data_IF_533407604380
#
_entry.id   IF_533407604380
#
_cell.length_a   1.000
_cell.length_b   1.000
_cell.length_c   1.000
_cell.angle_alpha   90.00
_cell.angle_beta   90.00
_cell.angle_gamma   90.00
#
_symmetry.space_group_name_H-M   'P 1'
#
loop_
_entity.id
_entity.type
_entity.pdbx_description
1 polymer ?
#
# COMPACT_ATOMS: atom_id res chain seq x y z
N UNK A 1 -66.66 -19.70 11.89
CA UNK A 1 -66.20 -18.74 12.13
C UNK A 1 -64.43 -19.34 12.12
N UNK A 2 -64.04 -19.67 11.14
CA UNK A 2 -62.47 -20.06 11.66
C UNK A 2 -61.49 -19.55 11.90
N UNK A 3 -61.06 -19.76 12.97
CA UNK A 3 -59.65 -18.24 13.12
C UNK A 3 -58.47 -18.98 12.63
N UNK A 4 -58.23 -18.43 11.78
CA UNK A 4 -56.96 -18.78 10.84
C UNK A 4 -55.96 -17.75 11.13
N UNK A 5 -55.20 -18.62 12.18
CA UNK A 5 -53.70 -17.81 12.94
C UNK A 5 -53.12 -17.57 11.61
N UNK A 6 -52.46 -16.62 11.54
CA UNK A 6 -51.44 -16.34 10.55
C UNK A 6 -50.23 -17.06 10.83
N UNK A 7 -49.31 -17.97 10.00
CA UNK A 7 -47.60 -17.97 10.36
C UNK A 7 -47.09 -16.98 10.72
N UNK A 8 -46.39 -16.77 11.42
CA UNK A 8 -45.66 -15.85 11.53
C UNK A 8 -44.84 -15.31 10.58
N UNK A 9 -45.06 -14.37 9.50
CA UNK A 9 -44.88 -13.63 8.14
C UNK A 9 -43.61 -12.75 8.42
N UNK A 10 -42.18 -13.91 9.09
CA UNK A 10 -41.18 -13.16 9.34
C UNK A 10 -40.33 -12.42 7.98
N UNK A 11 -41.07 -12.38 6.75
CA UNK A 11 -40.86 -11.80 5.44
C UNK A 11 -42.15 -11.45 4.80
N UNK A 12 -43.17 -10.84 4.77
CA UNK A 12 -43.94 -10.09 4.21
C UNK A 12 -43.71 -9.24 3.01
N UNK A 13 -44.52 -9.83 1.68
CA UNK A 13 -43.93 -9.17 0.36
C UNK A 13 -42.52 -8.88 0.34
N UNK A 14 -41.38 -9.71 0.56
CA UNK A 14 -40.10 -9.54 0.50
C UNK A 14 -39.64 -8.67 1.30
N UNK A 15 -39.61 -7.91 2.33
CA UNK A 15 -39.39 -7.26 3.12
C UNK A 15 -39.45 -8.12 4.67
N UNK A 16 -38.28 -7.69 5.14
CA UNK A 16 -38.66 -8.19 6.84
C UNK A 16 -39.68 -7.42 7.87
N UNK A 17 -40.37 -8.47 8.57
CA UNK A 17 -40.92 -7.69 9.81
C UNK A 17 -40.60 -6.85 10.19
N UNK A 18 -41.67 -6.10 10.57
CA UNK A 18 -41.02 -4.35 11.18
C UNK A 18 -39.99 -3.39 10.91
N UNK A 19 -39.60 -3.94 9.43
CA UNK A 19 -38.62 -3.09 8.65
C UNK A 19 -38.46 -1.45 8.72
N UNK A 20 -39.64 -0.84 9.22
CA UNK A 20 -40.23 0.96 9.01
C UNK A 20 -40.31 0.91 10.52
N UNK A 21 -40.58 -0.09 11.56
CA UNK A 21 -40.71 -0.05 12.87
C UNK A 21 -39.53 0.80 13.41
N UNK A 22 -39.46 2.23 14.47
CA UNK A 22 -38.37 2.64 14.96
C UNK A 22 -38.22 2.05 16.09
N UNK A 23 -36.79 1.40 16.41
CA UNK A 23 -36.44 0.89 17.98
C UNK A 23 -36.77 -0.20 17.71
N UNK A 24 -36.83 -0.84 16.73
CA UNK A 24 -36.68 -2.74 16.63
C UNK A 24 -35.87 -3.01 15.82
N UNK A 25 -35.59 -4.15 15.92
CA UNK A 25 -34.47 -5.63 15.04
C UNK A 25 -34.54 -4.94 13.31
N UNK A 26 -35.41 -4.08 13.17
CA UNK A 26 -36.07 -3.96 11.61
C UNK A 26 -36.12 -5.31 11.07
N UNK A 27 -36.32 -6.45 11.68
CA UNK A 27 -36.45 -7.97 11.07
C UNK A 27 -35.10 -8.73 10.80
N UNK A 28 -34.35 -8.40 11.02
CA UNK A 28 -32.95 -9.12 11.55
C UNK A 28 -33.12 -9.86 12.40
N UNK A 29 -33.30 -11.10 12.17
CA UNK A 29 -33.26 -11.96 12.87
C UNK A 29 -32.60 -13.39 12.27
N UNK A 30 -31.81 -13.49 12.73
CA UNK A 30 -31.16 -14.89 12.96
C UNK A 30 -32.29 -16.40 12.84
N UNK A 31 -32.06 -17.05 11.79
CA UNK A 31 -32.72 -17.71 11.61
C UNK A 31 -31.96 -18.93 11.90
N UNK A 32 -32.41 -20.49 12.28
CA UNK A 32 -31.72 -21.72 11.65
C UNK A 32 -30.98 -21.87 10.74
N UNK A 33 -29.62 -21.85 10.47
CA UNK A 33 -28.94 -21.34 9.18
C UNK A 33 -28.05 -20.11 9.24
N UNK A 34 -28.32 -19.09 9.75
CA UNK A 34 -27.36 -18.15 9.07
C UNK A 34 -26.25 -18.07 10.13
N UNK A 35 -25.96 -18.96 11.06
CA UNK A 35 -24.42 -18.81 11.47
C UNK A 35 -23.61 -19.96 10.97
N UNK A 36 -24.73 -21.07 10.81
CA UNK A 36 -24.11 -22.49 10.41
C UNK A 36 -25.27 -23.41 9.50
N UNK A 37 -25.14 -24.30 8.92
CA UNK A 37 -26.07 -25.39 8.51
C UNK A 37 -27.02 -25.78 9.35
N UNK A 38 -28.01 -25.58 8.80
CA UNK A 38 -29.62 -25.59 9.75
C UNK A 38 -29.48 -27.20 10.13
N UNK A 39 -29.76 -27.28 11.72
CA UNK A 39 -29.95 -29.30 11.92
C UNK A 39 -31.11 -29.69 11.30
N UNK A 40 -31.83 -28.91 10.47
CA UNK A 40 -33.04 -29.86 10.20
C UNK A 40 -32.18 -30.32 8.44
N UNK A 41 -31.45 -29.31 7.74
CA UNK A 41 -31.07 -29.97 6.86
C UNK A 41 -30.38 -31.38 6.79
N UNK A 42 -30.00 -32.37 8.05
CA UNK A 42 -29.35 -33.11 8.81
C UNK A 42 -30.61 -33.74 9.24
N UNK A 43 -31.90 -33.44 9.82
CA UNK A 43 -32.58 -34.14 10.21
C UNK A 43 -32.93 -35.41 9.24
N UNK A 44 -33.27 -34.82 8.00
CA UNK A 44 -34.27 -34.73 6.61
C UNK A 44 -33.97 -36.76 6.51
N UNK A 45 -32.23 -37.11 6.79
CA UNK A 45 -31.47 -38.18 6.20
C UNK A 45 -31.94 -39.51 7.35
N UNK A 46 -32.46 -40.30 7.46
CA UNK A 46 -33.13 -41.39 8.40
C UNK A 46 -32.50 -42.65 7.89
N UNK A 47 -31.87 -43.56 9.19
CA UNK A 47 -31.36 -44.80 9.04
C UNK A 47 -29.52 -44.80 8.36
N UNK A 48 -29.33 -42.97 8.84
CA UNK A 48 -27.96 -43.09 9.78
C UNK A 48 -27.64 -42.22 10.40
N UNK A 49 -26.58 -42.46 11.54
CA UNK A 49 -25.83 -41.99 12.34
C UNK A 49 -25.53 -40.41 12.38
N UNK A 50 -26.06 -39.64 13.00
CA UNK A 50 -25.76 -38.18 13.47
C UNK A 50 -24.27 -37.87 13.65
N UNK A 51 -23.36 -37.50 13.19
CA UNK A 51 -21.92 -37.45 13.54
C UNK A 51 -21.61 -35.92 13.98
N UNK A 52 -21.89 -35.12 15.06
CA UNK A 52 -21.55 -34.25 15.39
C UNK A 52 -19.51 -33.75 16.06
N UNK A 53 -19.07 -32.77 15.14
CA UNK A 53 -17.71 -32.74 15.03
C UNK A 53 -17.44 -31.46 15.55
N UNK A 54 -17.07 -30.60 16.94
CA UNK A 54 -16.41 -29.55 17.29
C UNK A 54 -15.29 -29.22 16.77
N UNK A 55 -15.55 -28.80 15.78
CA UNK A 55 -14.01 -28.20 14.75
C UNK A 55 -14.44 -26.69 14.13
N UNK A 56 -13.12 -26.24 14.23
CA UNK A 56 -12.94 -24.65 13.46
C UNK A 56 -13.21 -25.43 11.62
N UNK A 57 -13.67 -24.08 10.92
CA UNK A 57 -13.79 -24.44 9.50
C UNK A 57 -12.46 -24.90 8.81
N UNK A 58 -11.93 -24.55 9.64
CA UNK A 58 -10.18 -25.35 8.30
C UNK A 58 -9.70 -26.35 9.25
N UNK A 59 -10.17 -26.68 10.02
CA UNK A 59 -10.18 -28.03 10.80
C UNK A 59 -10.84 -28.97 10.95
N UNK A 60 -12.12 -28.93 10.15
CA UNK A 60 -13.44 -30.01 10.23
C UNK A 60 -12.64 -30.80 8.91
N UNK A 61 -12.25 -31.14 8.11
CA UNK A 61 -11.59 -32.25 7.48
C UNK A 61 -10.17 -32.83 8.03
N UNK A 62 -9.96 -32.57 8.81
CA UNK A 62 -8.34 -33.39 9.53
C UNK A 62 -8.97 -33.31 10.49
N UNK A 63 -10.19 -32.84 11.84
CA UNK A 63 -10.99 -33.64 12.75
C UNK A 63 -11.67 -34.83 12.15
N UNK A 64 -12.55 -34.34 11.39
CA UNK A 64 -13.40 -35.99 10.51
C UNK A 64 -12.44 -36.39 9.85
N UNK A 65 -11.33 -36.76 9.82
CA UNK A 65 -10.68 -37.85 8.92
C UNK A 65 -10.47 -39.06 9.73
N UNK A 66 -10.43 -39.45 10.57
CA UNK A 66 -10.90 -41.01 11.58
C UNK A 66 -12.05 -41.79 11.58
N UNK A 67 -13.19 -40.57 11.64
CA UNK A 67 -14.35 -40.79 11.41
C UNK A 67 -14.43 -41.13 9.90
N UNK A 68 -14.58 -40.56 9.41
CA UNK A 68 -14.32 -40.64 7.89
C UNK A 68 -14.12 -41.58 7.21
N UNK A 69 -12.64 -42.19 7.97
CA UNK A 69 -12.41 -43.37 7.03
C UNK A 69 -12.48 -44.54 8.00
N UNK A 70 -12.98 -44.69 9.46
CA UNK A 70 -13.82 -45.74 10.21
C UNK A 70 -14.91 -46.32 9.06
N UNK A 71 -15.73 -45.24 8.96
CA UNK A 71 -16.97 -45.19 8.30
C UNK A 71 -16.84 -45.74 6.81
N UNK A 72 -15.76 -46.03 6.48
CA UNK A 72 -15.46 -46.22 4.82
C UNK A 72 -14.73 -47.46 4.59
N UNK A 73 -14.37 -47.73 5.81
CA UNK A 73 -13.23 -49.25 5.93
C UNK A 73 -13.25 -49.90 6.90
N UNK A 74 -14.34 -49.48 7.73
CA UNK A 74 -14.20 -50.35 9.04
C UNK A 74 -13.41 -50.41 9.95
N UNK A 75 -12.41 -49.97 9.86
CA UNK A 75 -11.15 -49.86 10.76
C UNK A 75 -11.11 -48.33 11.24
N UNK A 76 -10.46 -47.79 12.55
CA UNK A 76 -10.28 -46.90 13.08
C UNK A 76 -8.58 -46.63 12.34
N UNK A 77 -8.00 -45.64 11.58
CA UNK A 77 -6.67 -44.93 11.57
C UNK A 77 -6.24 -44.86 12.83
N UNK A 78 -5.05 -45.29 12.81
CA UNK A 78 -3.90 -45.54 14.31
C UNK A 78 -3.20 -43.93 13.69
N UNK A 79 -2.94 -43.42 13.04
CA UNK A 79 -2.77 -42.12 12.65
C UNK A 79 -3.00 -41.26 11.99
N UNK A 80 -2.80 -40.15 12.60
CA UNK A 80 -3.52 -38.56 12.21
C UNK A 80 -2.97 -37.82 11.19
N UNK A 81 -3.55 -37.49 10.05
CA UNK A 81 -2.57 -36.64 9.31
C UNK A 81 -2.97 -35.03 9.64
N UNK A 82 -2.19 -34.75 9.98
CA UNK A 82 -2.32 -33.09 10.16
C UNK A 82 -1.92 -31.99 9.00
N UNK A 83 -1.92 -31.50 7.96
CA UNK A 83 -1.82 -30.87 6.88
C UNK A 83 -1.29 -29.39 7.63
N UNK A 84 -0.20 -28.85 7.41
CA UNK A 84 -0.31 -27.53 8.06
C UNK A 84 -1.44 -26.62 7.15
N UNK A 85 -2.88 -26.34 7.36
CA UNK A 85 -3.55 -25.28 6.35
C UNK A 85 -2.98 -24.21 7.31
N UNK A 86 -2.54 -23.41 6.60
CA UNK A 86 -1.96 -22.00 6.89
C UNK A 86 -2.92 -21.11 7.66
N UNK A 87 -3.07 -21.12 8.55
CA UNK A 87 -4.20 -20.55 9.84
C UNK A 87 -4.31 -19.12 9.20
N UNK A 88 -3.56 -18.57 9.05
CA UNK A 88 -3.51 -17.17 8.50
C UNK A 88 -2.88 -16.81 7.43
N UNK A 89 -3.43 -15.86 6.24
CA UNK A 89 -2.44 -15.56 5.46
C UNK A 89 -3.14 -13.92 5.20
N UNK A 90 -1.88 -13.64 4.43
CA UNK A 90 -2.03 -12.36 3.81
C UNK A 90 -2.25 -12.52 2.14
N UNK A 91 -3.75 -11.51 1.90
CA UNK A 91 -3.57 -11.50 0.13
C UNK A 91 -3.70 -10.27 -0.80
N UNK A 92 -2.60 -10.29 -1.20
CA UNK A 92 -2.46 -9.15 -1.94
C UNK A 92 -2.94 -8.97 -3.17
N UNK A 93 -3.83 -8.21 -3.77
CA UNK A 93 -4.30 -8.02 -5.30
C UNK A 93 -4.26 -6.98 -6.22
N UNK A 94 -3.98 -7.00 -7.47
CA UNK A 94 -3.55 -5.92 -8.19
C UNK A 94 -4.67 -6.04 -8.93
N UNK A 95 -5.93 -5.00 -9.56
CA UNK A 95 -6.90 -5.00 -10.53
C UNK A 95 -5.71 -4.00 -11.43
N UNK A 96 -5.89 -4.63 -12.66
CA UNK A 96 -5.08 -3.85 -13.88
C UNK A 96 -5.32 -2.50 -14.04
N UNK A 97 -4.91 -1.33 -14.53
CA UNK A 97 -3.47 -1.87 -15.27
C UNK A 97 -1.92 -1.81 -14.77
N UNK A 98 -1.61 -2.88 -13.82
CA UNK A 98 -0.69 -2.74 -13.15
C UNK A 98 -0.01 -3.68 -12.56
N UNK A 99 1.16 -4.23 -12.41
CA UNK A 99 1.84 -5.58 -12.23
C UNK A 99 2.70 -4.95 -10.38
N UNK A 100 2.71 -5.86 -10.12
CA UNK A 100 3.31 -5.48 -8.48
C UNK A 100 4.58 -6.91 -8.29
N UNK A 101 4.84 -6.31 -7.34
CA UNK A 101 6.52 -6.73 -6.40
C UNK A 101 5.86 -6.84 -4.92
N UNK A 102 5.62 -7.74 -4.05
CA UNK A 102 5.69 -7.71 -2.62
C UNK A 102 7.07 -8.38 -2.49
N UNK A 103 7.70 -7.21 -0.91
CA UNK A 103 8.96 -7.60 -0.36
C UNK A 103 8.66 -7.45 0.64
N UNK A 104 8.58 -8.86 1.68
CA UNK A 104 8.13 -8.89 2.90
C UNK A 104 9.27 -8.76 3.74
N UNK A 105 9.36 -8.49 5.15
CA UNK A 105 10.50 -8.17 6.11
C UNK A 105 11.54 -8.34 6.11
N UNK A 106 11.62 -9.93 6.28
CA UNK A 106 13.19 -10.76 5.62
C UNK A 106 14.01 -10.61 4.24
N UNK A 107 13.38 -10.12 2.98
CA UNK A 107 13.58 -9.33 2.13
C UNK A 107 13.35 -9.99 1.14
N UNK A 108 12.75 -11.48 1.07
CA UNK A 108 12.22 -12.52 0.51
C UNK A 108 10.92 -11.46 -0.91
N UNK A 109 10.85 -11.58 -2.15
CA UNK A 109 10.21 -11.17 -2.91
C UNK A 109 9.28 -12.28 -3.41
N UNK A 110 8.29 -12.06 -3.94
CA UNK A 110 6.69 -12.89 -4.84
C UNK A 110 6.05 -11.42 -5.26
N UNK A 111 5.71 -11.67 -6.84
CA UNK A 111 5.19 -10.91 -7.66
C UNK A 111 6.42 -11.20 -8.76
N UNK A 112 6.13 -10.15 -9.97
CA UNK A 112 6.83 -9.92 -10.95
C UNK A 112 8.13 -8.91 -10.84
N UNK A 113 9.04 -9.49 -11.24
CA UNK A 113 10.69 -8.67 -11.50
C UNK A 113 10.67 -8.20 -12.42
N UNK A 114 10.88 -6.68 -11.53
CA UNK A 114 10.92 -5.69 -13.37
C UNK A 114 11.84 -5.53 -13.90
N UNK A 115 13.14 -6.04 -12.99
CA UNK A 115 14.51 -5.95 -13.95
C UNK A 115 14.62 -7.30 -14.43
N UNK A 116 13.86 -8.55 -14.09
CA UNK A 116 13.87 -9.76 -15.12
C UNK A 116 12.97 -10.47 -16.14
N UNK A 117 12.09 -9.03 -15.86
CA UNK A 117 10.76 -9.94 -16.84
C UNK A 117 9.85 -10.85 -16.10
N UNK A 118 10.55 -11.72 -15.25
CA UNK A 118 9.95 -13.62 -14.84
C UNK A 118 9.40 -13.21 -13.29
N UNK A 119 8.18 -13.88 -13.03
CA UNK A 119 7.75 -14.20 -11.78
C UNK A 119 8.89 -14.71 -11.21
N UNK A 120 8.70 -14.24 -9.79
CA UNK A 120 9.95 -14.68 -8.49
C UNK A 120 8.92 -15.14 -7.49
N UNK A 121 9.10 -16.32 -6.92
CA UNK A 121 8.22 -16.95 -5.35
C UNK A 121 9.17 -17.39 -4.39
N UNK A 122 10.04 -16.64 -3.66
CA UNK A 122 11.17 -16.82 -3.00
C UNK A 122 10.37 -17.09 -1.64
N UNK A 123 9.55 -17.08 -1.38
CA UNK A 123 8.58 -17.49 0.12
C UNK A 123 8.00 -18.51 0.17
N UNK A 124 8.41 -19.76 1.22
CA UNK A 124 8.07 -20.53 0.97
C UNK A 124 6.64 -20.66 1.82
N UNK A 125 5.92 -21.75 0.47
CA UNK A 125 4.46 -21.60 1.01
C UNK A 125 3.42 -20.67 -0.12
N UNK A 126 4.47 -19.31 -0.42
CA UNK A 126 3.64 -18.02 -1.40
C UNK A 126 2.93 -19.10 -2.76
N UNK A 127 2.36 -17.86 -3.38
CA UNK A 127 1.38 -18.45 -4.05
C UNK A 127 0.81 -17.44 -5.11
N UNK A 128 1.44 -17.20 -5.93
CA UNK A 128 1.62 -15.86 -7.51
C UNK A 128 0.58 -16.51 -8.31
N UNK A 129 -0.16 -15.89 -8.69
CA UNK A 129 -0.93 -16.21 -10.20
C UNK A 129 -0.59 -15.29 -11.40
N UNK A 130 0.74 -14.67 -11.33
CA UNK A 130 1.49 -14.94 -12.79
C UNK A 130 -0.03 -13.01 -12.94
N UNK A 131 1.18 -12.52 -13.79
CA UNK A 131 0.84 -11.12 -14.72
C UNK A 131 0.18 -11.12 -15.73
N UNK A 132 0.05 -12.38 -16.36
CA UNK A 132 -0.79 -12.64 -17.58
C UNK A 132 -2.36 -12.19 -17.75
N UNK A 133 -2.96 -12.21 -16.60
CA UNK A 133 -4.16 -11.91 -16.22
C UNK A 133 -4.85 -10.57 -16.06
N UNK A 134 -6.03 -10.20 -16.36
CA UNK A 134 -6.88 -9.26 -15.97
C UNK A 134 -6.54 -9.04 -14.21
N UNK A 135 -6.18 -10.07 -13.07
CA UNK A 135 -6.44 -10.26 -12.02
C UNK A 135 -5.53 -10.40 -11.49
N UNK A 136 -4.19 -10.06 -11.18
CA UNK A 136 -3.21 -11.16 -10.28
C UNK A 136 -2.88 -10.65 -8.69
N UNK A 137 -2.27 -11.89 -8.07
CA UNK A 137 -2.73 -11.94 -6.49
C UNK A 137 -1.47 -12.51 -6.07
N UNK A 138 -1.15 -12.53 -4.88
CA UNK A 138 -0.32 -13.61 -4.22
C UNK A 138 -0.41 -13.55 -2.86
N UNK A 139 -0.60 -14.85 -2.75
CA UNK A 139 -0.93 -15.05 -1.43
C UNK A 139 0.42 -15.55 -0.59
N UNK A 140 0.79 -14.79 0.79
CA UNK A 140 1.99 -15.14 1.38
C UNK A 140 1.01 -15.80 2.83
N UNK A 141 1.25 -17.07 2.97
CA UNK A 141 0.86 -17.76 4.31
C UNK A 141 1.86 -16.90 5.56
N UNK A 142 1.54 -17.16 6.57
CA UNK A 142 2.51 -17.59 8.14
C UNK A 142 3.02 -16.14 7.97
N UNK A 143 1.55 -14.69 7.83
CA UNK A 143 2.80 -13.54 7.34
C UNK A 143 3.68 -13.27 8.72
N UNK A 144 4.95 -13.06 8.43
CA UNK A 144 5.65 -12.35 9.78
C UNK A 144 5.71 -10.78 10.00
N UNK A 145 5.63 -10.44 11.33
CA UNK A 145 5.33 -9.44 11.52
C UNK A 145 6.64 -8.20 11.04
N UNK A 146 6.15 -6.87 10.90
CA UNK A 146 6.85 -6.01 10.11
C UNK A 146 6.33 -5.05 8.56
N UNK A 147 7.51 -4.64 8.29
CA UNK A 147 6.89 -3.39 7.07
C UNK A 147 6.89 -4.64 5.74
N UNK A 148 6.13 -4.99 5.08
CA UNK A 148 5.59 -5.32 3.34
C UNK A 148 5.92 -4.56 2.63
N UNK A 149 6.81 -4.04 1.57
CA UNK A 149 6.57 -3.35 0.39
C UNK A 149 6.25 -3.61 -0.53
N UNK A 150 5.00 -3.21 -1.14
CA UNK A 150 4.40 -3.60 -2.68
C UNK A 150 4.91 -2.20 -3.70
N UNK A 151 5.89 -2.89 -4.78
CA UNK A 151 6.56 -1.95 -5.85
C UNK A 151 5.28 -2.20 -7.01
N UNK A 152 4.78 -1.51 -7.57
CA UNK A 152 3.86 -1.56 -8.98
C UNK A 152 4.18 -0.90 -9.77
N UNK A 153 4.39 -1.29 -11.43
CA UNK A 153 4.50 -0.78 -12.49
C UNK A 153 3.48 -0.73 -13.41
N UNK A 154 3.21 0.48 -14.12
CA UNK A 154 2.18 0.53 -14.54
C UNK A 154 2.13 -0.31 -15.69
N UNK A 155 1.08 -1.25 -16.58
CA UNK A 155 1.16 -2.14 -17.60
C UNK A 155 0.22 -0.95 -18.93
N UNK A 156 -0.44 -0.55 -18.46
CA UNK A 156 -1.18 0.37 -19.13
C UNK A 156 -1.93 1.81 -18.32
N UNK A 157 -2.50 2.58 -19.28
CA UNK A 157 -2.80 4.01 -18.85
C UNK A 157 -4.43 3.95 -18.36
N UNK A 158 -4.48 4.01 -17.28
CA UNK A 158 -5.94 3.92 -16.33
C UNK A 158 -5.81 3.87 -14.98
N UNK A 159 -7.11 3.83 -14.43
CA UNK A 159 -7.01 3.54 -12.89
C UNK A 159 -6.93 2.28 -12.75
N UNK A 160 -6.33 2.16 -11.04
CA UNK A 160 -6.02 0.38 -10.99
C UNK A 160 -6.84 0.57 -9.37
N UNK A 161 -6.73 -0.77 -9.02
CA UNK A 161 -7.07 -0.83 -7.46
C UNK A 161 -6.26 -2.00 -7.19
N UNK A 162 -5.34 -1.56 -5.55
CA UNK A 162 -4.28 -2.15 -5.27
C UNK A 162 -5.19 -3.13 -4.10
N UNK A 163 -5.57 -4.16 -3.35
CA UNK A 163 -6.36 -4.38 -2.41
C UNK A 163 -5.08 -5.20 -1.74
N UNK A 164 -5.32 -5.36 -0.36
CA UNK A 164 -4.48 -5.89 0.80
C UNK A 164 -5.44 -6.88 1.59
N UNK A 165 -5.60 -7.91 1.98
CA UNK A 165 -6.47 -8.87 2.93
C UNK A 165 -5.79 -9.47 3.66
N UNK A 166 -5.97 -9.80 5.13
CA UNK A 166 -5.89 -10.30 5.99
C UNK A 166 -6.46 -11.50 6.36
N UNK A 167 -6.69 -12.37 6.27
CA UNK A 167 -7.44 -13.43 6.64
C UNK A 167 -7.09 -14.91 7.51
N UNK A 168 -7.38 -15.02 8.98
CA UNK A 168 -7.41 -16.17 9.85
C UNK A 168 -8.77 -16.76 10.05
N UNK A 169 -8.90 -17.69 11.36
CA UNK A 169 -10.00 -18.42 11.71
C UNK A 169 -11.16 -17.36 12.26
N UNK A 170 -10.72 -15.96 12.85
CA UNK A 170 -11.65 -14.94 13.16
C UNK A 170 -11.90 -13.61 12.84
N UNK A 171 -11.23 -13.58 12.03
CA UNK A 171 -11.42 -12.41 11.00
C UNK A 171 -10.67 -11.90 9.56
N UNK A 172 -11.45 -11.25 8.79
CA UNK A 172 -11.27 -11.13 7.44
C UNK A 172 -11.26 -9.69 7.48
N UNK A 173 -10.01 -9.12 7.07
CA UNK A 173 -9.78 -7.41 6.82
C UNK A 173 -9.04 -7.17 5.78
N UNK A 174 -9.84 -5.95 4.80
CA UNK A 174 -9.62 -5.50 3.79
C UNK A 174 -9.26 -3.94 4.29
N UNK A 175 -7.81 -4.08 2.89
CA UNK A 175 -8.02 -2.83 2.98
C UNK A 175 -7.06 -2.47 1.08
N UNK A 176 -8.18 -1.33 1.41
CA UNK A 176 -8.05 -0.89 -0.73
C UNK A 176 -7.35 0.36 -0.89
N UNK A 177 -6.88 0.47 -1.70
CA UNK A 177 -6.72 1.91 -2.66
C UNK A 177 -6.47 1.64 -3.92
N UNK A 178 -7.50 3.08 -4.71
CA UNK A 178 -7.36 3.12 -5.98
C UNK A 178 -6.76 4.65 -6.27
N UNK A 179 -5.93 4.45 -7.62
CA UNK A 179 -5.24 5.12 -8.01
C UNK A 179 -5.39 5.01 -9.55
N UNK A 180 -4.58 6.37 -10.19
CA UNK A 180 -4.03 6.08 -11.54
C UNK A 180 -2.76 6.13 -11.99
N UNK A 181 -2.21 5.37 -13.18
CA UNK A 181 -0.96 4.83 -13.32
C UNK A 181 -0.90 5.40 -14.73
N UNK A 182 0.46 5.21 -15.28
CA UNK A 182 0.63 5.34 -16.55
C UNK A 182 1.70 3.98 -16.94
N UNK A 183 1.77 4.16 -18.03
CA UNK A 183 2.65 2.56 -19.09
C UNK A 183 3.88 3.04 -18.32
N UNK A 184 4.80 2.31 -17.60
CA UNK A 184 6.04 2.60 -17.00
C UNK A 184 6.32 3.46 -16.26
N UNK A 185 4.95 3.84 -15.53
CA UNK A 185 5.18 4.45 -14.03
C UNK A 185 5.71 3.56 -12.80
N UNK A 186 6.39 3.79 -11.91
CA UNK A 186 6.52 3.24 -11.04
C UNK A 186 5.90 3.95 -9.53
N UNK A 187 5.41 2.84 -8.79
CA UNK A 187 4.78 3.23 -7.63
C UNK A 187 5.14 2.27 -6.57
N UNK A 188 5.29 2.68 -5.12
CA UNK A 188 5.43 1.83 -3.68
C UNK A 188 4.12 2.15 -2.84
N UNK A 189 3.80 1.22 -2.20
CA UNK A 189 3.30 1.09 -1.12
C UNK A 189 3.80 0.19 0.23
N UNK A 190 3.50 0.88 1.36
CA UNK A 190 4.34 0.41 2.84
C UNK A 190 2.85 -0.25 3.18
N UNK A 191 3.26 -1.61 3.94
CA UNK A 191 2.15 -2.49 4.08
C UNK A 191 2.55 -2.18 5.72
N UNK A 192 2.19 -2.43 6.83
CA UNK A 192 2.44 -3.01 8.32
C UNK A 192 1.55 -4.08 8.37
N UNK A 193 2.32 -5.28 9.22
CA UNK A 193 1.81 -6.41 9.58
C UNK A 193 2.37 -6.44 10.79
N UNK A 194 1.35 -6.50 11.80
CA UNK A 194 1.21 -6.69 13.52
C UNK A 194 0.54 -7.63 13.75
N UNK A 195 0.63 -8.75 14.41
CA UNK A 195 -0.31 -9.58 14.88
C UNK A 195 -0.40 -9.52 16.33
N UNK A 196 0.29 -8.98 16.99
CA UNK A 196 -0.55 -8.18 18.27
C UNK A 196 -1.72 -7.35 18.38
N UNK A 197 -2.02 -6.54 17.25
CA UNK A 197 -3.34 -5.64 16.39
C UNK A 197 -4.56 -6.27 16.48
N UNK A 198 -5.73 -5.60 17.16
CA UNK A 198 -6.75 -6.17 16.72
C UNK A 198 -7.02 -5.85 15.22
N UNK A 199 -6.60 -4.75 14.84
CA UNK A 199 -6.50 -4.40 13.21
C UNK A 199 -4.75 -4.69 13.09
N UNK A 200 -4.39 -6.15 12.38
CA UNK A 200 -3.07 -6.64 12.09
C UNK A 200 -2.30 -6.04 10.78
N UNK A 201 -3.09 -5.43 10.21
CA UNK A 201 -2.95 -4.78 8.89
C UNK A 201 -3.20 -2.95 8.99
N UNK A 202 -2.26 -2.61 8.28
CA UNK A 202 -2.03 -0.92 8.00
C UNK A 202 -2.91 -0.72 7.01
N UNK A 203 -3.59 0.36 6.88
CA UNK A 203 -3.80 1.42 5.49
C UNK A 203 -2.74 1.23 4.63
N UNK A 204 -3.15 0.84 3.38
CA UNK A 204 -2.61 0.91 1.96
C UNK A 204 -2.66 2.59 1.62
N UNK A 205 -1.63 3.04 2.07
CA UNK A 205 -1.09 4.50 1.92
C UNK A 205 0.24 4.41 1.03
N UNK A 206 0.25 5.43 -0.54
CA UNK A 206 1.23 5.24 -1.27
C UNK A 206 2.58 5.71 -0.64
N UNK A 207 3.80 5.63 -0.81
CA UNK A 207 4.84 6.07 -0.12
C UNK A 207 4.77 7.20 -1.42
N UNK A 208 4.71 8.13 -0.50
CA UNK A 208 4.69 9.47 -0.87
C UNK A 208 5.72 9.78 -2.17
N UNK A 209 5.56 10.04 -3.47
CA UNK A 209 6.73 10.07 -4.07
C UNK A 209 7.28 11.30 -3.97
N UNK A 210 8.64 10.95 -3.75
CA UNK A 210 9.12 12.23 -3.08
C UNK A 210 9.95 13.56 -4.41
N UNK A 211 8.88 13.79 -4.84
CA UNK A 211 9.00 14.87 -5.77
C UNK A 211 10.31 15.62 -5.46
N UNK A 212 11.28 15.01 -6.34
CA UNK A 212 12.98 15.47 -6.21
C UNK A 212 13.41 16.21 -7.46
N UNK A 213 14.36 17.17 -7.30
CA UNK A 213 15.04 17.48 -9.04
C UNK A 213 14.78 16.56 -10.16
N UNK A 214 15.39 15.44 -9.72
CA UNK A 214 15.60 14.28 -10.37
C UNK A 214 14.42 14.05 -11.07
N UNK A 215 13.16 13.53 -10.08
CA UNK A 215 12.33 12.76 -10.51
C UNK A 215 11.75 14.35 -11.29
N UNK A 216 11.52 15.34 -11.03
CA UNK A 216 11.16 16.40 -12.54
C UNK A 216 11.67 16.43 -13.67
N UNK A 217 12.93 15.83 -13.68
CA UNK A 217 13.83 16.41 -15.01
C UNK A 217 13.53 15.44 -15.65
N UNK A 218 12.92 13.64 -14.47
CA UNK A 218 11.96 12.55 -15.71
C UNK A 218 10.81 12.71 -16.26
N UNK A 219 10.21 13.55 -15.51
CA UNK A 219 9.09 14.12 -15.73
C UNK A 219 8.77 14.82 -17.42
N UNK A 220 9.53 16.03 -16.85
CA UNK A 220 9.99 16.62 -18.21
C UNK A 220 10.52 16.03 -19.75
N UNK A 221 11.01 14.80 -19.26
CA UNK A 221 11.36 14.14 -20.11
C UNK A 221 10.24 13.42 -21.07
N UNK A 222 9.86 12.60 -19.84
CA UNK A 222 8.52 12.02 -20.89
C UNK A 222 7.29 12.77 -20.88
N UNK A 223 6.97 14.20 -20.69
CA UNK A 223 5.73 15.08 -21.38
C UNK A 223 7.25 15.53 -22.20
N UNK A 224 7.71 15.31 -22.66
CA UNK A 224 8.52 15.58 -24.42
C UNK A 224 8.14 14.58 -25.32
N UNK A 225 8.60 13.47 -24.62
CA UNK A 225 8.38 12.05 -25.15
C UNK A 225 6.77 12.10 -25.77
N UNK A 226 5.74 12.46 -24.81
CA UNK A 226 5.17 12.11 -24.98
C UNK A 226 4.12 13.42 -26.43
N UNK A 227 4.81 14.49 -26.53
CA UNK A 227 4.83 15.40 -27.26
C UNK A 227 4.19 16.78 -26.80
N UNK A 228 3.66 16.39 -25.43
CA UNK A 228 2.93 17.37 -24.53
C UNK A 228 4.27 19.05 -24.63
N UNK A 229 5.01 18.51 -24.99
CA UNK A 229 6.04 20.01 -24.59
C UNK A 229 7.02 19.69 -26.32
N UNK A 230 6.71 21.15 -26.63
CA UNK A 230 7.06 20.71 -28.48
C UNK A 230 8.19 21.12 -29.02
N UNK A 231 8.56 21.72 -28.17
CA UNK A 231 10.25 22.17 -28.98
C UNK A 231 11.20 21.76 -27.74
N UNK A 232 12.00 21.21 -28.10
CA UNK A 232 13.58 20.57 -27.72
C UNK A 232 14.12 21.17 -26.72
N UNK A 233 14.17 22.64 -27.63
CA UNK A 233 14.42 24.29 -26.74
C UNK A 233 14.18 24.48 -25.16
N UNK A 234 13.04 23.92 -25.03
CA UNK A 234 11.94 24.69 -23.99
C UNK A 234 12.47 23.43 -22.56
N UNK A 235 11.99 22.11 -23.35
CA UNK A 235 12.47 20.89 -22.38
C UNK A 235 13.96 20.97 -21.88
N UNK A 236 14.90 21.25 -22.62
CA UNK A 236 16.62 21.44 -22.62
C UNK A 236 16.16 23.00 -21.49
N UNK A 237 15.48 24.16 -21.78
CA UNK A 237 15.87 24.98 -20.74
C UNK A 237 15.57 24.89 -19.44
N UNK A 238 13.84 23.79 -19.53
CA UNK A 238 13.31 23.56 -17.82
C UNK A 238 14.32 22.87 -17.36
N UNK A 239 15.06 21.98 -17.84
CA UNK A 239 16.19 20.74 -17.11
C UNK A 239 17.35 21.24 -16.83
N UNK A 240 17.55 22.53 -17.54
CA UNK A 240 19.05 23.26 -17.26
C UNK A 240 18.76 24.12 -15.94
N UNK A 241 17.67 24.80 -15.49
CA UNK A 241 17.12 25.22 -14.26
C UNK A 241 17.18 24.11 -13.19
N UNK A 242 16.65 23.58 -13.21
CA UNK A 242 16.85 22.37 -12.19
C UNK A 242 18.41 21.72 -12.30
N UNK A 243 18.58 21.46 -12.83
CA UNK A 243 20.20 21.36 -13.01
C UNK A 243 21.09 22.27 -12.18
N UNK A 244 20.77 23.45 -12.45
CA UNK A 244 21.31 24.90 -12.05
C UNK A 244 21.14 24.91 -10.65
N UNK A 245 20.21 24.71 -10.03
CA UNK A 245 19.35 24.45 -8.69
C UNK A 245 20.40 23.44 -7.66
N UNK A 246 20.14 22.21 -8.37
CA UNK A 246 20.75 21.29 -7.90
C UNK A 246 21.93 21.49 -7.41
N UNK A 247 23.01 22.04 -8.50
CA UNK A 247 24.47 22.46 -8.08
C UNK A 247 24.29 23.67 -6.91
N UNK A 248 23.44 24.36 -7.07
CA UNK A 248 23.11 25.25 -5.60
C UNK A 248 23.01 24.99 -4.40
N UNK A 249 22.41 23.66 -4.77
CA UNK A 249 21.55 23.09 -2.75
C UNK A 249 23.01 22.55 -2.41
N UNK A 250 23.68 21.67 -3.49
CA UNK A 250 25.04 20.72 -3.21
C UNK A 250 26.04 21.72 -2.55
N UNK A 251 26.06 22.78 -3.22
CA UNK A 251 26.89 24.09 -2.41
C UNK A 251 26.53 24.47 -0.68
N UNK A 252 25.12 24.67 -0.72
CA UNK A 252 24.51 24.83 0.82
C UNK A 252 25.11 23.79 1.35
N UNK A 253 24.59 22.18 0.97
CA UNK A 253 24.95 20.88 1.71
C UNK A 253 26.42 20.98 2.31
N UNK A 254 27.58 21.20 0.96
CA UNK A 254 28.99 21.33 1.88
C UNK A 254 28.63 22.36 3.07
N UNK A 255 28.31 23.68 2.58
CA UNK A 255 28.83 24.93 3.65
C UNK A 255 27.81 24.34 5.10
N UNK A 256 26.98 23.61 5.06
CA UNK A 256 26.00 22.88 6.23
C UNK A 256 27.12 21.84 6.87
N UNK A 257 27.28 20.91 6.23
CA UNK A 257 28.19 20.07 6.65
C UNK A 257 29.80 20.58 7.19
N UNK A 258 30.64 21.63 6.34
CA UNK A 258 31.56 22.66 7.37
C UNK A 258 31.10 23.11 8.39
N UNK A 259 30.16 23.75 8.65
CA UNK A 259 29.88 24.26 9.65
C UNK A 259 29.30 23.31 11.40
N UNK A 260 28.98 22.61 10.75
CA UNK A 260 28.25 21.33 11.54
C UNK A 260 29.91 20.12 12.05
N UNK A 261 30.71 19.53 11.82
CA UNK A 261 31.54 19.33 11.27
C UNK A 261 32.43 20.24 12.40
N UNK A 262 32.54 21.97 12.40
CA UNK A 262 33.20 22.72 13.47
C UNK A 262 32.27 22.53 14.48
N UNK A 263 31.18 22.99 14.56
CA UNK A 263 30.21 22.87 16.05
C UNK A 263 30.54 21.36 16.73
N UNK A 264 30.71 20.51 15.94
CA UNK A 264 31.10 18.64 16.87
C UNK A 264 32.85 19.00 17.60
N UNK A 265 33.20 19.54 16.54
CA UNK A 265 34.72 19.54 17.29
C UNK A 265 35.03 20.63 18.45
N UNK A 266 34.24 21.40 18.65
CA UNK A 266 34.18 22.85 19.35
C UNK A 266 33.16 21.62 20.73
N UNK A 267 32.46 21.09 20.66
CA UNK A 267 31.80 20.41 21.77
C UNK A 267 32.70 19.54 21.87
N UNK A 268 33.02 18.71 21.44
CA UNK A 268 34.14 17.65 22.08
C UNK A 268 35.35 18.09 22.13
N UNK A 269 35.56 19.23 22.45
CA UNK A 269 36.96 19.41 23.10
C UNK A 269 36.98 19.95 24.17
N UNK A 270 37.54 19.35 25.00
CA UNK A 270 37.56 19.69 26.54
C UNK A 270 38.62 20.71 26.82
N UNK A 271 39.74 21.14 25.94
CA UNK A 271 40.76 22.42 26.49
C UNK A 271 39.99 23.72 26.26
N UNK A 272 38.83 23.70 25.76
CA UNK A 272 38.03 25.13 25.63
C UNK A 272 37.36 25.54 27.25
N UNK A 273 37.52 26.71 27.31
CA UNK A 273 36.73 26.92 28.73
C UNK A 273 35.53 27.30 28.39
N UNK A 274 34.10 26.63 29.46
CA UNK A 274 33.27 26.51 28.81
C UNK A 274 32.35 27.76 28.40
N UNK A 275 32.63 29.08 29.52
CA UNK A 275 32.33 30.51 28.76
C UNK A 275 32.73 30.49 27.64
N UNK A 276 33.75 30.23 26.41
CA UNK A 276 34.12 31.24 25.08
C UNK A 276 33.54 29.75 24.46
N UNK A 277 33.52 28.41 25.10
CA UNK A 277 32.99 27.62 23.94
C UNK A 277 31.50 27.93 23.61
N UNK A 278 30.82 28.00 24.48
CA UNK A 278 29.11 28.58 24.57
C UNK A 278 29.42 29.89 23.25
N UNK A 279 30.13 31.01 23.56
CA UNK A 279 30.00 32.10 22.67
C UNK A 279 30.69 31.61 21.25
N UNK A 280 31.23 30.34 20.98
CA UNK A 280 31.41 30.27 19.41
C UNK A 280 30.74 29.45 19.20
N UNK A 281 29.50 28.38 19.89
CA UNK A 281 28.48 27.61 19.75
C UNK A 281 27.81 28.05 18.94
N UNK A 282 27.12 29.52 19.77
CA UNK A 282 25.91 30.28 19.87
C UNK A 282 26.57 31.29 18.25
N UNK A 283 27.81 31.50 17.48
CA UNK A 283 28.11 32.14 16.42
C UNK A 283 28.21 31.15 15.31
N UNK A 284 28.16 30.42 15.74
CA UNK A 284 28.44 28.96 14.66
C UNK A 284 27.39 28.14 14.25
N UNK A 285 26.53 28.41 15.40
CA UNK A 285 24.36 27.53 15.17
C UNK A 285 24.05 29.56 14.17
N UNK A 286 24.37 30.72 14.81
CA UNK A 286 23.57 31.71 14.08
C UNK A 286 23.97 31.90 12.41
N UNK A 287 25.85 31.09 12.58
CA UNK A 287 26.03 31.35 11.03
C UNK A 287 25.57 29.95 10.28
N UNK A 288 25.02 28.71 10.90
CA UNK A 288 23.84 27.44 10.04
C UNK A 288 22.49 28.28 9.69
N UNK A 289 22.02 28.76 10.73
CA UNK A 289 20.59 29.44 10.76
C UNK A 289 20.59 30.29 9.41
N UNK A 290 22.07 31.01 9.23
CA UNK A 290 22.32 32.48 7.80
C UNK A 290 21.83 31.76 6.79
N UNK A 291 22.84 30.03 6.82
CA UNK A 291 23.08 29.53 5.45
C UNK A 291 21.49 28.65 5.14
N UNK A 292 20.95 28.31 6.22
CA UNK A 292 19.88 27.70 5.74
C UNK A 292 18.48 28.79 5.20
N UNK A 293 18.67 30.17 5.48
CA UNK A 293 17.90 31.24 5.17
C UNK A 293 18.35 31.72 3.94
N UNK A 294 19.44 31.54 3.15
CA UNK A 294 19.72 31.57 1.98
C UNK A 294 19.68 30.88 1.43
N UNK A 295 19.80 29.57 1.68
CA UNK A 295 19.31 28.58 1.24
C UNK A 295 17.78 28.16 0.27
N UNK A 296 16.88 28.37 1.17
CA UNK A 296 15.38 28.84 1.08
C UNK A 296 15.34 30.16 0.47
N UNK A 297 16.09 31.17 0.30
CA UNK A 297 15.74 32.35 -0.67
C UNK A 297 16.30 32.11 -1.52
N UNK A 298 17.74 30.72 -2.16
CA UNK A 298 17.98 30.80 -3.61
C UNK A 298 16.78 29.58 -4.19
N UNK A 299 16.25 28.78 -3.34
CA UNK A 299 15.08 27.68 -4.01
C UNK A 299 13.91 28.70 -3.86
N UNK A 300 13.19 29.65 -3.18
CA UNK A 300 11.73 30.18 -3.85
C UNK A 300 12.68 31.33 -5.09
N UNK A 301 13.82 31.97 -5.43
CA UNK A 301 14.06 32.38 -6.11
C UNK A 301 14.06 31.98 -7.44
N UNK A 302 14.98 30.71 -7.69
CA UNK A 302 15.03 29.87 -8.78
C UNK A 302 14.27 29.05 -8.78
N UNK A 303 12.87 28.23 -8.04
CA UNK A 303 12.16 28.10 -8.77
C UNK A 303 10.66 28.89 -9.32
N UNK A 304 10.66 29.95 -8.55
CA UNK A 304 9.89 31.33 -9.30
C UNK A 304 10.32 31.32 -10.67
N UNK A 305 11.77 31.76 -11.08
CA UNK A 305 12.24 31.71 -12.18
C UNK A 305 11.86 30.44 -12.95
N UNK A 306 12.12 29.28 -12.57
CA UNK A 306 11.38 27.65 -13.43
C UNK A 306 9.87 28.24 -13.87
N UNK A 307 8.81 28.95 -12.78
CA UNK A 307 7.77 28.83 -13.22
C UNK A 307 7.11 30.00 -13.89
N UNK A 308 8.30 31.25 -14.03
CA UNK A 308 7.66 32.00 -14.89
C UNK A 308 8.49 31.61 -16.12
N UNK A 309 9.29 30.23 -16.10
CA UNK A 309 9.68 29.88 -18.18
C UNK A 309 8.39 29.17 -18.49
N UNK A 310 8.01 28.16 -17.61
CA UNK A 310 7.16 27.62 -17.82
C UNK A 310 5.77 27.99 -18.80
N UNK A 311 5.06 28.92 -17.46
CA UNK A 311 3.82 30.17 -17.81
C UNK A 311 4.26 30.78 -18.94
N UNK A 312 5.51 31.13 -19.86
CA UNK A 312 5.75 31.42 -21.03
C UNK A 312 5.55 30.49 -22.00
N UNK A 313 6.23 29.07 -21.88
CA UNK A 313 5.94 28.15 -22.38
C UNK A 313 4.03 28.07 -22.64
N UNK A 314 3.22 28.02 -21.59
CA UNK A 314 2.27 28.00 -21.73
C UNK A 314 1.65 28.95 -22.70
N UNK A 315 1.76 29.98 -22.83
CA UNK A 315 0.97 31.11 -23.37
C UNK A 315 1.57 31.28 -24.79
N UNK A 316 2.07 30.33 -25.45
CA UNK A 316 2.74 30.16 -26.77
C UNK A 316 2.43 28.89 -26.91
N UNK A 317 1.43 28.04 -25.94
CA UNK A 317 0.75 26.98 -26.82
C UNK A 317 2.14 25.62 -27.24
N UNK A 318 2.92 26.11 -25.96
CA UNK A 318 4.28 25.09 -26.45
C UNK A 318 4.23 23.67 -25.24
N UNK A 319 3.54 24.19 -24.46
CA UNK A 319 3.10 22.84 -23.52
C UNK A 319 1.65 22.62 -23.33
N UNK A 320 1.06 21.48 -23.20
CA UNK A 320 0.06 20.76 -23.16
C UNK A 320 -0.79 21.18 -21.78
N UNK A 321 -1.69 21.56 -21.40
CA UNK A 321 -2.78 21.20 -19.95
C UNK A 321 -2.01 20.32 -18.75
N UNK A 322 -1.90 19.00 -19.16
CA UNK A 322 -1.83 18.32 -18.84
C UNK A 322 -0.16 18.12 -17.92
N UNK A 323 0.89 18.25 -19.27
CA UNK A 323 2.10 18.87 -19.15
C UNK A 323 2.56 19.87 -17.84
N UNK A 324 1.86 20.97 -18.23
CA UNK A 324 1.79 22.23 -17.45
C UNK A 324 1.47 21.87 -15.92
N UNK A 325 0.47 21.21 -15.85
CA UNK A 325 -0.05 21.20 -14.32
C UNK A 325 1.12 19.94 -13.48
N UNK A 326 1.34 18.91 -14.37
CA UNK A 326 2.55 17.99 -13.21
C UNK A 326 3.92 18.85 -13.15
N UNK A 327 3.72 19.61 -14.40
CA UNK A 327 5.48 20.28 -13.52
C UNK A 327 5.09 21.30 -12.65
N UNK A 328 3.99 21.92 -12.61
CA UNK A 328 3.61 22.80 -11.64
C UNK A 328 3.32 22.71 -10.33
N UNK A 329 2.86 21.19 -10.30
CA UNK A 329 2.57 20.35 -8.81
C UNK A 329 4.32 20.70 -8.66
N UNK A 330 5.25 19.99 -9.53
CA UNK A 330 6.30 19.41 -8.85
C UNK A 330 7.10 20.14 -8.09
N UNK A 331 6.92 21.79 -8.90
CA UNK A 331 7.79 23.07 -8.22
C UNK A 331 6.62 23.44 -7.01
N UNK A 332 5.59 23.12 -6.88
CA UNK A 332 5.09 23.74 -5.39
C UNK A 332 5.87 22.53 -4.71
N UNK A 333 5.88 21.44 -4.98
CA UNK A 333 6.06 20.52 -3.47
C UNK A 333 7.66 21.10 -3.37
N UNK A 334 8.32 20.92 -4.93
CA UNK A 334 10.01 21.10 -4.38
C UNK A 334 10.27 22.28 -3.64
N UNK A 335 9.48 23.33 -3.73
CA UNK A 335 9.22 24.78 -2.91
C UNK A 335 8.77 24.82 -1.31
N UNK A 336 8.39 24.05 -0.51
CA UNK A 336 8.01 23.60 0.15
C UNK A 336 8.94 22.52 0.50
N UNK A 337 9.33 21.36 0.01
CA UNK A 337 9.48 20.12 0.88
C UNK A 337 11.92 20.19 0.28
N UNK A 338 12.13 20.98 -0.11
CA UNK A 338 13.37 21.30 -0.43
C UNK A 338 14.48 22.11 0.94
#
# INVERSE_FOLDING_TARGET
MDNWIPLNLKWEYGKPENYNTPFTDHGLEYGAGDETVPERSNIDFTGLDNVIIESSHNDIVTDAQKEVIEELTGIEPTEEVRMNIFKKFLLVRIFSPADFMVIVPDGKRVGKDFAGGEAVNEIPGAFYSGFDGDIEFAVIPEPMDGEYKIELEGTGDGEYTLSASFIDDEQDIDRDFTGNIQIGQNQRFNLVYDSEKEEPISDLEPEAVVVSIDSTIADIETIYEKGWITKTSDKKLLIRQLKHLERKLKHFDRKTERIEKLIRKIENNPKINPKKKEKILKRLNQKLEKVSEQRQRTINKRLGSLERILNRIKIKDGISEQGYDIIMSDINYLRNNL
#
